data_IF_173382462761
#
_entry.id   IF_173382462761
#
_cell.length_a   1.000
_cell.length_b   1.000
_cell.length_c   1.000
_cell.angle_alpha   90.00
_cell.angle_beta   90.00
_cell.angle_gamma   90.00
#
_symmetry.space_group_name_H-M   'P 1'
#
loop_
_entity.id
_entity.type
_entity.pdbx_description
1 polymer ?
#
# COMPACT_ATOMS: atom_id res chain seq x y z
N UNK A 1 59.06 -11.19 40.77
CA UNK A 1 57.77 -12.31 40.22
C UNK A 1 56.89 -11.26 41.24
N UNK A 2 55.62 -11.19 40.35
CA UNK A 2 54.35 -11.90 40.12
C UNK A 2 53.80 -12.08 41.66
N UNK A 3 52.59 -11.37 42.51
CA UNK A 3 51.08 -11.88 41.89
C UNK A 3 50.36 -10.42 42.05
N UNK A 4 49.46 -10.17 41.12
CA UNK A 4 48.24 -9.04 41.00
C UNK A 4 47.18 -9.56 41.62
N UNK A 5 47.08 -8.75 42.91
CA UNK A 5 45.41 -8.76 43.22
C UNK A 5 44.32 -9.18 42.10
N UNK A 6 43.73 -10.37 41.51
CA UNK A 6 42.79 -10.39 40.82
C UNK A 6 41.13 -9.84 41.32
N UNK A 7 40.88 -8.54 41.52
CA UNK A 7 40.03 -8.06 41.46
C UNK A 7 38.97 -8.49 40.11
N UNK A 8 37.59 -9.29 40.07
CA UNK A 8 36.76 -9.57 39.35
C UNK A 8 36.07 -8.39 39.35
N UNK A 9 36.70 -7.40 37.87
CA UNK A 9 35.54 -6.70 37.63
C UNK A 9 34.70 -7.70 36.43
N UNK A 10 33.00 -7.31 36.72
CA UNK A 10 32.44 -8.06 36.08
C UNK A 10 32.51 -7.07 34.99
N UNK A 11 33.08 -7.59 33.63
CA UNK A 11 33.14 -7.00 32.44
C UNK A 11 31.21 -6.84 32.27
N UNK A 12 30.88 -6.00 32.66
CA UNK A 12 29.15 -5.52 31.93
C UNK A 12 29.61 -5.20 30.32
N UNK A 13 29.80 -6.23 29.91
CA UNK A 13 29.28 -6.33 28.42
C UNK A 13 27.95 -6.05 28.13
N UNK A 14 28.30 -4.30 28.32
CA UNK A 14 27.11 -3.30 27.02
C UNK A 14 27.36 -4.12 25.90
N UNK A 15 26.80 -5.43 25.42
CA UNK A 15 26.27 -5.57 23.79
C UNK A 15 25.65 -4.40 23.57
N UNK A 16 26.23 -3.48 23.05
CA UNK A 16 25.14 -2.15 22.46
C UNK A 16 25.55 -3.27 21.77
N UNK A 17 24.18 -3.42 20.65
CA UNK A 17 23.63 -4.57 19.31
C UNK A 17 24.18 -2.99 19.05
N UNK A 18 25.46 -3.35 17.91
CA UNK A 18 25.41 -2.48 16.89
C UNK A 18 23.84 -3.18 16.11
N UNK A 19 23.14 -2.86 15.82
CA UNK A 19 21.66 -3.24 15.38
C UNK A 19 22.40 -2.30 14.77
N UNK A 20 22.41 -2.33 13.33
CA UNK A 20 22.68 -1.67 11.75
C UNK A 20 21.07 -0.88 12.06
N UNK A 21 21.34 0.32 12.04
CA UNK A 21 20.17 1.61 12.66
C UNK A 21 19.31 1.70 10.87
N UNK A 22 18.62 1.46 10.84
CA UNK A 22 17.57 1.55 9.88
C UNK A 22 17.63 2.86 9.29
N UNK A 23 18.18 3.28 7.94
CA UNK A 23 18.33 4.27 7.32
C UNK A 23 17.09 4.68 7.03
N UNK A 24 16.63 6.33 8.06
CA UNK A 24 14.95 6.64 7.58
C UNK A 24 15.01 7.43 5.95
N UNK A 25 15.88 7.48 5.63
CA UNK A 25 15.61 7.46 4.33
C UNK A 25 15.49 6.83 3.19
N UNK A 26 16.10 5.49 3.43
CA UNK A 26 15.51 4.31 2.76
C UNK A 26 14.55 3.92 3.33
N UNK A 27 14.55 3.77 4.02
CA UNK A 27 13.13 3.38 4.84
C UNK A 27 11.65 3.91 3.67
N UNK A 28 11.63 5.37 4.00
CA UNK A 28 10.73 6.04 3.34
C UNK A 28 10.70 5.63 1.68
N UNK A 29 11.68 5.74 1.23
CA UNK A 29 11.73 5.62 -0.20
C UNK A 29 11.27 4.02 -0.24
N UNK A 30 11.32 3.04 0.61
CA UNK A 30 11.25 1.85 0.11
C UNK A 30 9.23 1.88 0.40
N UNK A 31 9.01 2.11 1.18
CA UNK A 31 7.67 2.11 1.77
C UNK A 31 6.88 2.97 0.50
N UNK A 32 7.39 3.98 0.26
CA UNK A 32 6.49 5.81 -1.11
C UNK A 32 6.53 4.15 -1.88
N UNK A 33 7.82 3.72 -2.49
CA UNK A 33 7.98 2.79 -3.57
C UNK A 33 6.82 1.65 -4.07
N UNK A 34 6.56 1.12 -2.71
CA UNK A 34 5.74 -0.23 -2.49
C UNK A 34 4.45 0.09 -2.72
N UNK A 35 3.85 1.56 -1.88
CA UNK A 35 2.63 1.89 -2.02
C UNK A 35 2.70 2.81 -3.54
N UNK A 36 3.13 3.38 -4.16
CA UNK A 36 3.00 3.70 -5.80
C UNK A 36 3.09 2.64 -6.63
N UNK A 37 3.68 1.66 -6.28
CA UNK A 37 3.87 0.68 -7.69
C UNK A 37 2.24 -0.42 -7.32
N UNK A 38 2.19 -0.12 -5.75
CA UNK A 38 0.23 -1.03 -5.86
C UNK A 38 -0.99 0.12 -6.35
N UNK A 39 -0.52 1.54 -6.22
CA UNK A 39 -1.74 2.59 -6.94
C UNK A 39 -1.25 2.32 -8.23
N UNK A 40 -0.35 2.11 -8.90
CA UNK A 40 -0.30 2.32 -10.40
C UNK A 40 -0.50 0.91 -11.01
N UNK A 41 -0.81 -0.23 -10.13
CA UNK A 41 -1.35 -1.40 -10.98
C UNK A 41 -2.61 -1.37 -10.60
N UNK A 42 -3.14 -0.17 -9.74
CA UNK A 42 -4.92 -0.23 -9.53
C UNK A 42 -5.23 0.88 -10.72
N UNK A 43 -4.14 1.91 -11.16
CA UNK A 43 -4.44 2.79 -12.19
C UNK A 43 -4.47 1.72 -13.75
N UNK A 44 -3.71 1.11 -13.90
CA UNK A 44 -3.62 0.09 -14.27
C UNK A 44 -5.15 -0.81 -14.99
N UNK A 45 -4.97 -0.91 -13.37
CA UNK A 45 -6.61 -2.07 -13.79
C UNK A 45 -8.12 -0.75 -14.01
N UNK A 46 -8.30 0.19 -13.76
CA UNK A 46 -9.28 1.32 -13.78
C UNK A 46 -8.97 1.13 -15.28
N UNK A 47 -8.06 1.61 -16.22
CA UNK A 47 -7.73 1.73 -17.99
C UNK A 47 -8.67 -0.04 -17.84
N UNK A 48 -8.53 -0.89 -17.76
CA UNK A 48 -9.13 -2.19 -18.38
C UNK A 48 -10.27 -2.19 -17.89
N UNK A 49 -10.77 -1.58 -17.09
CA UNK A 49 -11.88 -1.59 -16.86
C UNK A 49 -13.01 -0.74 -17.31
N UNK A 50 -12.42 0.27 -18.13
CA UNK A 50 -12.62 1.19 -19.04
C UNK A 50 -12.77 0.96 -19.95
N UNK A 51 -11.88 0.11 -20.78
CA UNK A 51 -12.24 -0.62 -22.04
C UNK A 51 -13.04 -1.64 -21.95
N UNK A 52 -13.12 -2.65 -21.05
CA UNK A 52 -14.21 -3.43 -20.67
C UNK A 52 -15.57 -2.84 -21.08
N UNK A 53 -15.96 -1.11 -20.20
CA UNK A 53 -17.01 -0.54 -20.64
C UNK A 53 -16.92 -0.01 -22.10
N UNK A 54 -16.42 0.54 -22.62
CA UNK A 54 -16.07 0.35 -24.39
C UNK A 54 -16.63 -0.69 -24.88
N UNK A 55 -16.73 -2.10 -24.83
CA UNK A 55 -16.39 -3.08 -25.64
C UNK A 55 -17.85 -3.19 -25.87
N UNK A 56 -19.22 -2.31 -25.63
CA UNK A 56 -20.79 -2.14 -25.76
C UNK A 56 -21.06 -3.53 -25.73
N UNK A 57 -20.61 -4.87 -25.35
CA UNK A 57 -21.10 -5.89 -24.50
C UNK A 57 -20.55 -6.32 -23.73
N UNK A 58 -21.15 -6.70 -22.43
CA UNK A 58 -20.28 -7.62 -21.48
C UNK A 58 -20.75 -9.17 -21.69
N UNK A 59 -19.62 -9.91 -22.70
CA UNK A 59 -19.36 -11.29 -23.03
C UNK A 59 -19.33 -12.30 -21.73
N UNK A 60 -19.29 -13.20 -21.77
CA UNK A 60 -19.54 -13.98 -20.72
C UNK A 60 -17.37 -14.01 -20.63
N UNK A 61 -17.17 -14.18 -21.80
CA UNK A 61 -15.44 -14.19 -21.85
C UNK A 61 -15.12 -12.93 -21.52
N UNK A 62 -15.07 -11.52 -21.75
CA UNK A 62 -14.13 -10.43 -21.14
C UNK A 62 -14.51 -10.44 -19.59
N UNK A 63 -16.15 -10.42 -19.05
CA UNK A 63 -16.35 -10.68 -17.79
C UNK A 63 -15.30 -11.86 -17.59
N UNK A 64 -15.09 -12.58 -17.92
CA UNK A 64 -13.57 -13.66 -17.01
C UNK A 64 -12.43 -13.25 -16.73
N UNK A 65 -12.24 -12.57 -18.36
CA UNK A 65 -11.01 -11.64 -18.18
C UNK A 65 -10.52 -10.91 -17.03
N UNK A 66 -11.75 -10.06 -16.88
CA UNK A 66 -11.73 -8.99 -16.44
C UNK A 66 -11.50 -9.10 -14.76
N UNK A 67 -12.37 -10.31 -14.35
CA UNK A 67 -12.02 -10.96 -13.25
C UNK A 67 -10.90 -12.02 -12.87
N UNK A 68 -10.35 -12.50 -14.38
CA UNK A 68 -8.61 -12.78 -13.68
C UNK A 68 -7.60 -11.64 -13.65
N UNK A 69 -8.01 -10.42 -14.16
CA UNK A 69 -7.35 -9.28 -14.49
C UNK A 69 -7.36 -8.75 -12.72
N UNK A 70 -8.62 -8.62 -12.66
CA UNK A 70 -8.67 -8.43 -10.69
C UNK A 70 -7.82 -9.02 -9.86
N UNK A 71 -7.90 -10.16 -10.14
CA UNK A 71 -7.19 -10.90 -9.36
C UNK A 71 -5.97 -11.09 -9.46
N UNK A 72 -5.16 -11.25 -10.43
CA UNK A 72 -3.77 -10.81 -10.55
C UNK A 72 -3.22 -9.75 -9.64
N UNK A 73 -3.78 -8.61 -10.22
CA UNK A 73 -3.61 -7.46 -9.06
C UNK A 73 -3.84 -7.24 -7.67
N UNK A 74 -4.68 -7.83 -7.31
CA UNK A 74 -4.75 -7.82 -5.91
C UNK A 74 -4.04 -9.13 -5.53
N UNK A 75 -3.31 -10.36 -6.07
CA UNK A 75 -2.16 -10.98 -5.77
C UNK A 75 -0.64 -10.10 -5.77
N UNK A 76 -0.72 -9.33 -6.57
CA UNK A 76 0.96 -8.84 -6.91
C UNK A 76 0.59 -7.40 -5.43
N UNK A 77 -0.53 -6.71 -4.87
CA UNK A 77 -0.64 -5.86 -4.36
C UNK A 77 -1.01 -6.28 -2.56
N UNK A 78 -1.42 -7.44 -2.70
CA UNK A 78 -0.80 -8.56 -1.65
C UNK A 78 0.45 -8.39 -1.12
N UNK A 79 1.26 -8.87 -2.26
CA UNK A 79 2.35 -9.40 -2.21
C UNK A 79 3.34 -7.76 -1.69
N UNK A 80 3.35 -6.87 -1.86
CA UNK A 80 4.05 -5.66 -1.63
C UNK A 80 3.33 -5.57 -0.26
N UNK A 81 2.31 -5.52 0.43
CA UNK A 81 1.91 -5.56 1.71
C UNK A 81 2.67 -6.27 2.60
N UNK A 82 2.69 -7.69 2.06
CA UNK A 82 3.15 -8.60 2.64
C UNK A 82 4.89 -8.28 2.79
N UNK A 83 5.20 -7.57 2.13
CA UNK A 83 6.79 -7.55 2.26
C UNK A 83 6.53 -5.45 3.08
N UNK A 84 5.57 -4.79 3.04
CA UNK A 84 5.74 -3.56 4.00
C UNK A 84 5.55 -3.97 5.62
N UNK A 85 4.81 -5.04 5.82
CA UNK A 85 4.26 -5.65 7.18
C UNK A 85 5.32 -5.91 7.83
N UNK A 86 6.55 -6.86 7.12
CA UNK A 86 7.72 -7.45 7.48
C UNK A 86 8.73 -6.54 7.52
N UNK A 87 9.06 -5.28 6.72
CA UNK A 87 10.00 -4.60 6.98
C UNK A 87 10.27 -4.01 8.20
N UNK A 88 12.17 -3.94 8.53
CA UNK A 88 12.46 -3.17 9.10
C UNK A 88 12.48 -2.08 9.66
N UNK A 89 11.64 -1.05 11.00
CA UNK A 89 12.10 0.02 11.20
C UNK A 89 12.44 0.80 11.77
N UNK A 90 12.90 1.66 11.50
CA UNK A 90 13.74 3.16 12.28
C UNK A 90 12.82 3.52 13.34
N UNK A 91 13.55 4.39 14.21
CA UNK A 91 12.92 4.82 15.44
C UNK A 91 12.09 6.39 14.74
N UNK A 92 11.42 6.41 15.21
CA UNK A 92 9.81 7.15 15.06
C UNK A 92 8.86 7.01 13.65
N UNK A 93 9.09 5.27 13.10
CA UNK A 93 8.39 4.77 12.00
C UNK A 93 7.09 4.58 12.18
N UNK A 94 6.00 4.12 13.46
CA UNK A 94 5.34 3.44 13.75
C UNK A 94 4.10 3.88 13.10
N UNK A 95 3.89 5.15 13.26
CA UNK A 95 2.40 5.94 12.48
C UNK A 95 2.78 5.64 11.23
N UNK A 96 3.73 5.75 10.28
CA UNK A 96 3.65 5.72 9.11
C UNK A 96 3.73 4.83 8.34
N UNK A 97 4.13 3.63 9.16
CA UNK A 97 4.23 2.36 8.79
C UNK A 97 2.88 1.57 8.63
N UNK A 98 2.29 2.16 9.85
CA UNK A 98 0.77 2.23 10.16
C UNK A 98 -0.22 2.34 8.86
N UNK A 99 0.31 3.38 8.38
CA UNK A 99 -0.91 4.21 7.90
C UNK A 99 -0.74 3.81 6.48
N UNK A 100 0.00 3.61 6.17
CA UNK A 100 1.15 3.06 5.13
C UNK A 100 0.51 1.30 4.20
N UNK A 101 0.25 0.66 5.96
CA UNK A 101 0.04 -0.73 5.60
C UNK A 101 -1.77 -0.29 5.44
N UNK A 102 -2.79 0.71 6.23
CA UNK A 102 -3.81 0.71 6.00
C UNK A 102 -4.52 1.22 4.64
N UNK A 103 -3.41 2.22 3.98
CA UNK A 103 -3.48 2.46 2.93
C UNK A 103 -3.75 1.23 1.43
N UNK A 104 -2.32 0.55 1.72
CA UNK A 104 -2.32 -0.76 0.74
C UNK A 104 -3.54 -1.54 1.25
N UNK A 105 -3.61 -1.34 2.21
CA UNK A 105 -5.18 -2.63 2.69
C UNK A 105 -6.18 -1.97 1.76
N UNK A 106 -6.78 -0.89 1.82
CA UNK A 106 -7.64 -0.20 1.44
C UNK A 106 -7.77 -0.08 -0.93
N UNK A 107 -6.46 -0.22 -1.11
CA UNK A 107 -6.29 -0.84 -2.79
C UNK A 107 -6.30 -2.33 -3.00
N UNK A 108 -6.21 -2.91 -2.07
CA UNK A 108 -6.94 -4.72 -1.88
C UNK A 108 -8.51 -4.98 -1.68
N UNK A 109 -8.71 -3.87 -0.85
CA UNK A 109 -10.10 -3.84 -0.40
C UNK A 109 -11.38 -3.45 -1.82
N UNK A 110 -10.62 -2.58 -2.29
CA UNK A 110 -11.04 -1.71 -3.65
C UNK A 110 -10.49 -2.94 -4.85
N UNK A 111 -10.04 -3.30 -4.72
CA UNK A 111 -9.99 -4.14 -6.24
C UNK A 111 -10.41 -5.69 -5.74
N UNK A 112 -10.98 -5.60 -4.56
CA UNK A 112 -12.24 -7.19 -3.95
C UNK A 112 -13.64 -6.28 -4.56
N UNK A 113 -13.70 -5.15 -4.24
CA UNK A 113 -15.23 -3.97 -4.56
C UNK A 113 -15.11 -4.52 -6.22
N UNK A 114 -14.29 -3.83 -7.02
CA UNK A 114 -14.50 -4.12 -8.43
C UNK A 114 -14.86 -5.67 -8.72
N UNK A 115 -14.46 -6.42 -7.85
CA UNK A 115 -14.69 -8.12 -8.40
C UNK A 115 -15.84 -8.41 -8.28
N UNK A 116 -16.55 -8.28 -7.37
CA UNK A 116 -17.59 -8.12 -6.49
C UNK A 116 -18.42 -7.96 -7.33
N UNK A 117 -18.05 -6.41 -8.02
CA UNK A 117 -19.44 -5.65 -8.49
C UNK A 117 -19.73 -6.15 -10.11
N UNK A 118 -18.14 -6.34 -10.67
CA UNK A 118 -18.20 -6.42 -12.20
C UNK A 118 -18.53 -7.88 -12.11
N UNK A 119 -18.62 -8.88 -11.68
CA UNK A 119 -19.15 -9.91 -11.72
C UNK A 119 -20.32 -10.06 -11.73
N UNK A 120 -21.17 -8.81 -11.71
CA UNK A 120 -22.13 -9.09 -11.76
C UNK A 120 -22.95 -8.16 -13.14
N UNK A 121 -22.13 -8.06 -13.54
CA UNK A 121 -22.58 -7.25 -15.37
C UNK A 121 -22.96 -8.01 -16.33
N UNK A 122 -24.01 -7.58 -16.64
CA UNK A 122 -24.62 -8.58 -17.32
C UNK A 122 -25.70 -7.45 -18.38
N UNK A 123 -25.65 -8.08 -19.36
CA UNK A 123 -26.95 -6.70 -20.91
C UNK A 123 -28.46 -6.38 -20.07
N UNK A 124 -28.33 -7.39 -19.02
CA UNK A 124 -29.73 -7.03 -19.01
C UNK A 124 -29.80 -6.00 -17.64
N UNK A 125 -29.05 -5.94 -16.86
CA UNK A 125 -28.77 -4.81 -15.69
C UNK A 125 -29.88 -3.73 -16.13
N UNK A 126 -30.50 -3.11 -15.00
CA UNK A 126 -31.23 -2.18 -14.57
C UNK A 126 -30.19 -0.84 -14.64
N UNK A 127 -30.99 0.17 -14.77
CA UNK A 127 -30.27 1.23 -14.40
C UNK A 127 -30.22 1.69 -13.36
N UNK A 128 -31.10 1.22 -12.38
CA UNK A 128 -30.97 1.33 -10.61
C UNK A 128 -30.05 0.18 -10.01
N UNK A 129 -29.65 -1.11 -10.43
CA UNK A 129 -28.59 -2.00 -10.29
C UNK A 129 -27.23 -1.28 -10.55
N UNK A 130 -26.82 -0.71 -11.86
CA UNK A 130 -25.94 0.05 -12.25
C UNK A 130 -25.63 1.23 -11.46
N UNK A 131 -26.73 2.27 -11.36
CA UNK A 131 -25.93 3.15 -10.11
C UNK A 131 -25.52 2.81 -8.69
N UNK A 132 -26.19 1.36 -7.86
CA UNK A 132 -26.01 0.97 -6.86
C UNK A 132 -24.44 0.46 -6.94
N UNK A 133 -24.35 0.01 -8.15
CA UNK A 133 -22.93 -0.51 -7.86
C UNK A 133 -21.64 0.80 -8.26
N UNK A 134 -22.07 1.77 -8.64
CA UNK A 134 -21.23 3.00 -8.89
C UNK A 134 -21.09 3.56 -7.53
N UNK A 135 -22.50 3.37 -6.92
CA UNK A 135 -22.23 4.00 -5.50
C UNK A 135 -21.32 3.36 -4.27
N UNK A 136 -21.18 1.56 -4.35
CA UNK A 136 -20.53 0.90 -4.12
C UNK A 136 -19.22 1.49 -4.24
N UNK A 137 -18.47 1.27 -5.51
CA UNK A 137 -17.38 1.92 -6.30
C UNK A 137 -16.75 2.82 -5.71
N UNK A 138 -18.04 4.29 -5.64
CA UNK A 138 -17.38 5.59 -5.10
C UNK A 138 -17.36 5.38 -4.07
N UNK A 139 -17.62 5.29 -3.23
CA UNK A 139 -17.52 4.70 -1.84
C UNK A 139 -16.01 4.29 -1.68
N UNK A 140 -15.86 3.30 -2.22
CA UNK A 140 -14.45 2.78 -1.92
C UNK A 140 -13.56 3.74 -2.46
N UNK A 141 -13.47 4.26 -3.32
CA UNK A 141 -12.58 5.22 -3.90
C UNK A 141 -12.38 6.11 -2.68
N UNK A 142 -13.41 7.07 -1.86
CA UNK A 142 -13.30 7.78 -0.71
C UNK A 142 -12.66 7.25 0.20
N UNK A 143 -12.83 6.36 0.72
CA UNK A 143 -12.19 5.36 1.60
C UNK A 143 -10.72 5.27 1.49
N UNK A 144 -10.03 5.11 -0.24
CA UNK A 144 -8.77 4.82 0.13
C UNK A 144 -8.54 6.20 -0.25
N UNK A 145 -9.34 7.15 -0.70
CA UNK A 145 -8.20 8.46 -0.25
C UNK A 145 -8.23 9.32 0.97
N UNK A 146 -8.91 8.99 1.72
CA UNK A 146 -8.71 9.30 3.38
C UNK A 146 -7.49 8.67 3.64
N UNK A 147 -7.52 7.33 3.25
CA UNK A 147 -5.63 6.69 3.60
C UNK A 147 -5.01 7.26 3.42
N UNK A 148 -4.90 7.56 2.21
CA UNK A 148 -3.85 8.08 1.09
C UNK A 148 -3.33 9.30 2.09
N UNK A 149 -4.31 10.25 1.96
CA UNK A 149 -4.34 11.44 3.28
C UNK A 149 -3.44 11.54 4.36
N UNK A 150 -3.85 10.39 5.05
CA UNK A 150 -3.52 9.65 6.29
C UNK A 150 -1.45 9.89 6.48
N UNK A 151 -1.38 8.48 4.91
CA UNK A 151 -0.32 8.34 4.69
C UNK A 151 0.67 9.48 4.75
N UNK A 152 0.04 10.34 3.61
CA UNK A 152 1.17 11.60 2.87
C UNK A 152 1.24 12.27 4.45
N UNK A 153 0.16 12.86 5.49
CA UNK A 153 0.51 13.49 6.66
C UNK A 153 1.45 12.70 7.70
N UNK A 154 1.46 11.35 8.01
CA UNK A 154 2.27 10.90 8.52
C UNK A 154 3.75 10.48 7.59
N UNK A 155 4.14 10.18 6.77
CA UNK A 155 4.71 9.97 6.02
C UNK A 155 5.91 11.73 6.12
N UNK A 156 5.02 12.79 6.36
CA UNK A 156 5.46 14.54 6.21
C UNK A 156 5.90 14.59 8.11
N UNK A 157 5.27 13.88 8.58
CA UNK A 157 5.74 14.19 10.21
C UNK A 157 7.22 13.11 10.58
N UNK A 158 7.03 12.19 9.80
CA UNK A 158 8.16 10.93 9.99
C UNK A 158 9.48 11.66 9.21
N UNK A 159 9.75 12.64 7.70
CA UNK A 159 10.25 13.15 7.62
C UNK A 159 10.87 14.03 8.40
N UNK A 160 10.12 15.05 9.09
CA UNK A 160 10.39 16.29 10.08
C UNK A 160 10.57 15.57 10.66
N UNK A 161 10.70 14.54 11.85
CA UNK A 161 11.13 13.96 13.01
C UNK A 161 13.04 13.45 12.75
N UNK A 162 13.40 12.57 11.69
CA UNK A 162 14.22 12.50 10.80
C UNK A 162 15.03 13.58 9.84
N UNK A 163 14.82 14.74 9.92
CA UNK A 163 15.73 15.92 9.07
C UNK A 163 15.45 15.56 7.72
N UNK A 164 14.50 14.88 7.00
CA UNK A 164 14.71 14.55 5.70
C UNK A 164 13.87 15.15 4.76
N UNK A 165 14.46 15.77 3.59
CA UNK A 165 13.46 16.19 2.72
C UNK A 165 12.97 15.29 1.74
N UNK A 166 11.69 15.65 1.61
CA UNK A 166 10.67 15.10 0.73
C UNK A 166 10.61 16.07 -0.62
N UNK A 167 10.98 14.86 -1.90
CA UNK A 167 11.40 15.23 -2.95
C UNK A 167 9.41 15.45 -3.37
N UNK A 168 8.85 16.71 -3.27
CA UNK A 168 7.74 16.47 -3.78
C UNK A 168 7.32 16.45 -5.21
N UNK A 169 7.84 15.31 -5.61
CA UNK A 169 7.02 15.29 -7.33
C UNK A 169 5.56 13.99 -6.79
N UNK A 170 4.53 14.55 -6.47
CA UNK A 170 3.41 14.24 -6.07
C UNK A 170 2.91 14.35 -7.59
N UNK A 171 3.51 14.08 -8.80
CA UNK A 171 2.66 14.80 -10.05
C UNK A 171 1.15 13.76 -9.90
N UNK A 172 0.45 13.55 -8.95
CA UNK A 172 -0.84 12.84 -9.60
C UNK A 172 -1.20 14.12 -10.52
N UNK A 173 -1.59 13.48 -11.44
CA UNK A 173 -1.89 13.79 -13.14
C UNK A 173 -3.30 15.04 -12.47
N UNK A 174 -3.00 16.32 -13.11
CA UNK A 174 -4.17 16.90 -13.38
C UNK A 174 -5.49 16.73 -14.44
#
# INVERSE_FOLDING_TARGET
MKKLLLLLLPLSLVLTSCDKKVDPVAYNDSLVKYSEDAEKRLEDLDTKIDAFFDSEEFSAEESAKLVEDMKVVKDSIQGDLDKIKTMPKPTDADEFHNVTIAYVESLIAQVNIYSEQYSKLSNDMSEEELMKMDDVVNKSLEDTQNKLDAMIKAQTAFAKANNMQLTTDFSGSK
#
